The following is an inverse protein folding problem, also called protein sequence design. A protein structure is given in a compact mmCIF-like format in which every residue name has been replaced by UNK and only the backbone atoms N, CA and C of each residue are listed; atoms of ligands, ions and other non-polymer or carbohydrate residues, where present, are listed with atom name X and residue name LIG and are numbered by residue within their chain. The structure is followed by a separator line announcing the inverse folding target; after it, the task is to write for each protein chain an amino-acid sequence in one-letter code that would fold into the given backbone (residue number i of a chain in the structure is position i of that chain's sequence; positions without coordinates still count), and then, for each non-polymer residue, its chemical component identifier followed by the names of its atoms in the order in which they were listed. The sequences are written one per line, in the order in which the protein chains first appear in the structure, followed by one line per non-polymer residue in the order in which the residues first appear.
data_IF_223555929789
#
_entry.id   IF_223555929789
#
_cell.length_a   1.000
_cell.length_b   1.000
_cell.length_c   1.000
_cell.angle_alpha   90.00
_cell.angle_beta   90.00
_cell.angle_gamma   90.00
#
_symmetry.space_group_name_H-M   'P 1'
#
loop_
_entity.id
_entity.type
_entity.pdbx_description
1 polymer ?
#
# COMPACT_ATOMS: atom_id res chain seq x y z
N UNK A 1 -3.85 -22.12 13.60
CA UNK A 1 -5.27 -21.39 13.53
C UNK A 1 -4.74 -19.79 14.35
N UNK A 2 -4.85 -18.59 13.72
CA UNK A 2 -4.54 -17.09 14.04
C UNK A 2 -5.81 -16.77 14.58
N UNK A 3 -6.25 -16.54 15.62
CA UNK A 3 -7.74 -16.10 16.03
C UNK A 3 -7.60 -14.40 15.29
N UNK A 4 -8.67 -14.48 14.36
CA UNK A 4 -8.84 -13.26 14.20
C UNK A 4 -8.97 -12.31 15.34
N UNK A 5 -8.98 -10.80 14.92
CA UNK A 5 -8.93 -9.63 16.06
C UNK A 5 -9.92 -9.64 17.31
N UNK A 6 -9.76 -10.04 18.21
CA UNK A 6 -10.74 -10.55 18.77
C UNK A 6 -11.77 -9.11 19.43
N UNK A 7 -11.44 -7.69 19.05
CA UNK A 7 -12.17 -6.51 19.30
C UNK A 7 -12.09 -5.70 18.05
N UNK A 8 -13.33 -5.04 17.86
CA UNK A 8 -12.90 -4.11 16.50
C UNK A 8 -12.35 -3.19 16.63
N UNK A 9 -11.67 -2.75 15.93
CA UNK A 9 -10.36 -1.36 16.48
C UNK A 9 -9.39 -0.60 14.76
N UNK A 10 -9.75 0.58 15.09
CA UNK A 10 -9.07 1.80 14.42
C UNK A 10 -8.48 2.55 14.56
N UNK A 11 -6.93 1.76 14.51
CA UNK A 11 -5.87 2.55 14.73
C UNK A 11 -5.48 3.41 14.36
N UNK A 12 -5.29 4.88 14.32
CA UNK A 12 -4.74 5.85 13.48
C UNK A 12 -3.00 5.89 13.95
N UNK A 13 -2.53 5.90 12.68
CA UNK A 13 -1.44 6.19 12.43
C UNK A 13 -0.83 7.49 11.85
N UNK A 14 -0.45 8.40 12.41
CA UNK A 14 0.07 10.17 11.73
C UNK A 14 1.18 9.73 10.90
N UNK A 15 0.88 10.65 10.11
CA UNK A 15 2.15 10.62 9.01
C UNK A 15 3.27 10.92 9.41
N UNK A 16 2.91 12.38 10.51
CA UNK A 16 4.37 13.09 11.35
C UNK A 16 4.94 12.22 12.35
N UNK A 17 4.16 11.01 12.66
CA UNK A 17 4.94 9.93 13.88
C UNK A 17 5.49 8.63 13.05
N UNK A 18 5.11 8.83 11.67
CA UNK A 18 6.16 7.36 10.99
C UNK A 18 7.54 8.10 11.13
N UNK A 19 8.28 7.14 11.13
CA UNK A 19 9.50 6.92 11.33
C UNK A 19 10.34 7.13 10.05
N UNK A 20 11.28 8.40 9.60
CA UNK A 20 11.82 8.78 8.49
C UNK A 20 13.18 8.38 8.67
N UNK A 21 13.86 8.03 7.04
CA UNK A 21 14.85 7.94 6.66
C UNK A 21 15.60 8.51 5.91
N UNK A 22 16.63 8.82 5.85
CA UNK A 22 17.66 9.26 4.36
C UNK A 22 18.26 8.12 3.81
N UNK A 23 18.24 7.15 3.14
CA UNK A 23 18.87 5.55 2.63
C UNK A 23 20.11 6.43 2.12
N UNK A 24 20.15 7.35 1.46
CA UNK A 24 20.86 7.75 0.02
C UNK A 24 20.54 9.74 0.01
N UNK A 25 21.41 10.05 -0.74
CA UNK A 25 21.46 11.53 -1.07
C UNK A 25 19.80 11.55 -1.99
N UNK A 26 19.36 12.81 -1.63
CA UNK A 26 18.22 12.81 -2.42
C UNK A 26 17.06 11.46 -2.47
N UNK A 27 16.84 10.76 -1.20
CA UNK A 27 15.69 9.60 -0.83
C UNK A 27 15.65 10.32 0.23
N UNK A 28 13.95 10.11 0.64
CA UNK A 28 13.53 10.27 2.08
C UNK A 28 12.49 9.56 1.90
N UNK A 29 12.24 8.65 3.21
CA UNK A 29 11.70 7.58 2.81
C UNK A 29 10.55 7.90 4.19
N UNK A 30 9.36 7.63 4.84
CA UNK A 30 8.22 7.51 5.36
C UNK A 30 8.14 6.02 5.79
N UNK A 31 7.94 5.16 6.40
CA UNK A 31 8.17 3.81 7.28
C UNK A 31 6.80 3.67 7.97
N UNK A 32 5.98 2.91 7.42
CA UNK A 32 4.55 2.60 8.42
C UNK A 32 4.97 1.53 9.43
N UNK A 33 6.07 0.70 9.29
CA UNK A 33 6.57 -0.44 9.99
C UNK A 33 8.14 -0.68 10.27
N UNK A 34 8.10 -1.21 10.71
CA UNK A 34 9.42 -1.69 10.93
C UNK A 34 10.87 -1.82 9.81
N UNK A 35 11.52 -1.38 9.47
CA UNK A 35 12.07 -1.17 8.22
C UNK A 35 13.80 -0.81 8.41
N UNK A 36 14.48 -1.29 7.63
CA UNK A 36 15.94 -0.69 7.38
C UNK A 36 16.45 -0.85 8.44
N UNK A 37 17.41 -0.57 9.74
CA UNK A 37 18.07 -0.07 10.62
C UNK A 37 16.74 0.33 11.79
N UNK A 38 15.70 0.84 11.42
CA UNK A 38 15.06 1.03 12.47
C UNK A 38 13.78 -0.11 13.25
N UNK A 39 13.81 -0.89 14.12
CA UNK A 39 13.18 -1.74 14.53
C UNK A 39 12.10 -1.53 15.99
N UNK A 40 10.71 -1.69 15.60
CA UNK A 40 10.17 -1.86 16.58
C UNK A 40 9.53 -2.80 16.52
N UNK A 41 9.65 -3.62 17.85
CA UNK A 41 9.27 -5.09 17.89
C UNK A 41 7.78 -5.09 17.86
N UNK A 42 6.56 -3.90 18.23
CA UNK A 42 5.64 -3.98 18.02
C UNK A 42 5.01 -3.81 17.36
N UNK A 43 5.80 -3.21 15.86
CA UNK A 43 5.15 -2.46 14.67
C UNK A 43 6.16 -3.53 13.53
N UNK A 44 6.36 -4.31 13.20
CA UNK A 44 6.78 -5.27 12.62
C UNK A 44 5.86 -5.24 10.80
N UNK A 45 4.70 -5.45 11.34
CA UNK A 45 3.44 -5.77 9.92
C UNK A 45 2.01 -5.69 10.91
N UNK A 46 1.62 -5.41 9.88
CA UNK A 46 -0.50 -5.45 9.92
C UNK A 46 -0.83 -6.20 9.04
N UNK A 47 -1.70 -7.20 9.93
CA UNK A 47 -2.12 -8.28 8.78
C UNK A 47 -1.05 -8.93 8.20
N UNK A 48 -0.84 -9.14 6.62
CA UNK A 48 0.18 -9.66 5.38
C UNK A 48 1.20 -8.92 5.37
N UNK A 49 0.73 -7.49 5.48
CA UNK A 49 1.41 -6.22 4.91
C UNK A 49 2.72 -6.04 5.94
N UNK A 50 3.57 -6.07 5.50
CA UNK A 50 5.00 -6.18 5.47
C UNK A 50 5.91 -4.69 5.73
N UNK A 51 5.36 -4.04 4.66
CA UNK A 51 5.62 -2.53 4.60
C UNK A 51 4.80 -1.62 3.93
N UNK A 52 4.59 -0.27 3.70
CA UNK A 52 4.02 0.49 3.35
C UNK A 52 4.88 2.09 3.37
N UNK A 53 5.62 2.11 2.98
CA UNK A 53 6.70 3.31 2.88
C UNK A 53 6.31 4.46 1.89
N UNK A 54 6.30 5.13 2.34
CA UNK A 54 6.57 6.94 1.36
C UNK A 54 7.53 7.22 1.33
N UNK A 55 8.04 7.20 0.02
CA UNK A 55 8.56 7.43 -1.29
C UNK A 55 9.00 8.42 -1.51
N UNK A 56 10.05 9.67 -1.56
CA UNK A 56 10.52 10.77 -2.05
C UNK A 56 12.44 10.92 -2.68
N UNK A 57 11.56 10.69 -3.93
CA UNK A 57 13.29 10.67 -4.78
C UNK A 57 13.22 12.01 -5.74
N UNK A 58 14.84 12.94 -5.11
CA UNK A 58 14.90 13.96 -5.81
C UNK A 58 15.10 12.98 -7.28
N UNK A 59 15.53 14.93 -8.54
CA UNK A 59 15.82 14.09 -9.32
C UNK A 59 17.12 13.39 -9.79
N UNK A 60 17.01 12.44 -10.54
CA UNK A 60 17.77 11.71 -10.95
C UNK A 60 18.89 10.36 -9.59
N UNK A 61 17.93 10.91 -8.17
CA UNK A 61 18.01 10.00 -7.30
C UNK A 61 17.39 8.60 -7.30
N UNK A 62 17.56 7.20 -6.95
CA UNK A 62 17.42 5.78 -6.73
C UNK A 62 17.89 4.98 -6.01
N UNK A 63 17.62 3.84 -5.86
CA UNK A 63 18.34 2.94 -5.11
C UNK A 63 18.88 2.08 -6.25
N UNK A 64 19.83 1.69 -5.82
CA UNK A 64 21.14 1.09 -6.97
C UNK A 64 20.64 -0.19 -6.77
N UNK A 65 21.06 -0.85 -7.13
CA UNK A 65 21.07 -2.30 -7.26
C UNK A 65 20.66 -3.48 -6.22
N UNK A 66 19.68 -3.84 -5.58
CA UNK A 66 19.77 -4.51 -4.71
C UNK A 66 18.26 -5.58 -4.90
N UNK A 67 18.51 -6.70 -3.53
CA UNK A 67 17.88 -8.23 -3.77
C UNK A 67 16.66 -8.25 -2.98
N UNK A 68 15.76 -8.72 -3.65
CA UNK A 68 14.85 -9.40 -2.33
C UNK A 68 14.58 -10.34 -2.58
N UNK A 69 13.71 -11.30 -1.65
CA UNK A 69 13.50 -12.98 -1.79
C UNK A 69 11.91 -12.76 -0.92
N UNK A 70 11.03 -13.89 -1.47
CA UNK A 70 10.02 -14.39 -0.99
C UNK A 70 8.93 -12.92 -0.46
N UNK A 71 9.05 -12.12 -0.76
CA UNK A 71 7.95 -10.55 -1.14
C UNK A 71 7.42 -10.00 -2.03
N UNK A 72 6.08 -10.16 -2.08
CA UNK A 72 5.33 -9.15 -3.02
C UNK A 72 5.49 -8.11 -2.56
N UNK A 73 6.46 -6.79 -3.91
CA UNK A 73 6.29 -5.45 -4.14
C UNK A 73 5.68 -5.19 -4.66
N UNK A 74 4.49 -4.09 -4.16
CA UNK A 74 3.78 -3.27 -5.07
C UNK A 74 3.82 -1.50 -4.87
N UNK A 75 4.16 -0.90 -6.26
CA UNK A 75 4.61 0.44 -6.64
C UNK A 75 3.00 1.03 -6.83
N UNK A 76 2.94 2.22 -6.48
CA UNK A 76 1.59 3.28 -6.55
C UNK A 76 2.40 4.69 -6.62
N UNK A 77 2.73 5.06 -8.01
CA UNK A 77 3.76 6.31 -7.55
C UNK A 77 2.09 7.65 -7.86
N UNK A 78 2.70 8.57 -7.11
CA UNK A 78 1.82 9.92 -6.76
C UNK A 78 1.86 10.84 -7.50
N UNK A 79 3.19 11.01 -8.10
CA UNK A 79 3.82 12.11 -8.28
C UNK A 79 5.22 11.69 -9.51
N UNK A 80 5.19 12.61 -10.39
CA UNK A 80 6.56 12.06 -11.31
C UNK A 80 6.71 10.66 -12.29
N UNK A 81 7.52 10.48 -12.22
CA UNK A 81 7.68 9.10 -12.42
C UNK A 81 8.81 8.12 -12.08
N UNK A 82 9.00 6.50 -12.53
CA UNK A 82 10.09 6.02 -11.75
C UNK A 82 9.96 5.11 -12.62
N UNK A 83 11.36 4.53 -12.79
CA UNK A 83 11.69 4.06 -13.79
C UNK A 83 12.25 2.39 -12.75
N UNK A 84 11.82 1.21 -13.39
CA UNK A 84 12.00 0.04 -12.70
C UNK A 84 13.27 -0.91 -13.88
N UNK A 85 14.22 -1.63 -12.91
CA UNK A 85 14.70 -2.51 -14.52
C UNK A 85 15.26 -3.52 -13.24
N UNK A 86 14.86 -4.73 -13.50
CA UNK A 86 15.61 -6.01 -12.85
C UNK A 86 16.11 -7.10 -13.39
N UNK A 87 16.47 -7.91 -13.05
CA UNK A 87 17.56 -9.20 -13.54
C UNK A 87 17.14 -9.71 -14.02
N UNK A 88 16.06 -9.87 -14.14
CA UNK A 88 15.34 -10.95 -15.34
C UNK A 88 14.75 -10.20 -16.13
N UNK A 89 15.39 -9.12 -16.43
CA UNK A 89 14.92 -8.22 -17.76
C UNK A 89 14.47 -7.48 -17.98
N UNK A 90 12.88 -7.66 -16.87
CA UNK A 90 11.68 -6.62 -16.80
C UNK A 90 12.58 -5.04 -16.68
N UNK A 91 11.67 -4.49 -17.22
CA UNK A 91 12.14 -2.83 -17.17
C UNK A 91 10.72 -2.16 -17.93
N UNK A 92 10.31 -0.78 -16.66
CA UNK A 92 9.13 -0.24 -17.19
C UNK A 92 9.20 1.14 -16.11
N UNK A 93 8.48 1.78 -16.68
CA UNK A 93 8.10 3.60 -16.25
C UNK A 93 7.02 3.85 -15.68
N UNK A 94 6.62 3.50 -14.06
CA UNK A 94 5.71 3.79 -13.41
C UNK A 94 5.32 5.48 -13.38
N UNK A 95 4.19 5.84 -13.34
CA UNK A 95 3.74 7.09 -13.23
C UNK A 95 2.32 7.25 -12.49
N UNK A 96 1.93 8.18 -12.71
CA UNK A 96 0.69 8.36 -11.32
C UNK A 96 -0.39 7.97 -12.83
N UNK A 97 -1.82 6.87 -11.54
CA UNK A 97 -2.39 6.44 -12.25
C UNK A 97 -1.70 4.86 -12.80
N UNK A 98 -0.74 4.49 -12.41
CA UNK A 98 -0.24 3.27 -12.89
C UNK A 98 0.49 2.40 -11.69
N UNK A 99 -0.18 0.98 -11.29
CA UNK A 99 0.32 -0.20 -10.28
C UNK A 99 1.73 -0.93 -10.86
N UNK A 100 2.43 -1.22 -10.39
CA UNK A 100 3.95 -1.58 -11.00
C UNK A 100 4.05 -2.98 -9.82
N UNK A 101 4.13 -4.07 -9.84
CA UNK A 101 4.11 -5.38 -9.20
C UNK A 101 5.12 -6.15 -9.54
N UNK A 102 6.27 -6.71 -8.40
CA UNK A 102 7.26 -7.53 -8.38
C UNK A 102 6.97 -8.56 -7.47
N UNK A 103 6.59 -9.71 -8.01
CA UNK A 103 6.63 -11.04 -6.89
C UNK A 103 8.22 -11.60 -6.82
N UNK A 104 8.73 -11.32 -5.48
CA UNK A 104 10.30 -11.72 -5.83
C UNK A 104 10.84 -12.88 -5.77
N UNK A 105 10.19 -13.73 -5.29
CA UNK A 105 9.94 -15.37 -5.19
C UNK A 105 11.61 -16.11 -4.25
N UNK A 106 12.39 -16.71 -5.69
CA UNK A 106 13.20 -17.64 -5.58
C UNK A 106 14.68 -16.27 -5.60
N UNK A 107 14.39 -14.92 -6.01
CA UNK A 107 15.17 -13.95 -6.22
C UNK A 107 15.42 -12.78 -6.62
N UNK A 108 15.17 -11.78 -6.95
CA UNK A 108 15.15 -10.85 -8.13
C UNK A 108 16.26 -9.74 -7.41
N UNK A 109 17.17 -9.39 -7.94
CA UNK A 109 17.91 -7.96 -7.86
C UNK A 109 17.09 -6.82 -9.02
N UNK A 110 17.19 -5.73 -8.21
CA UNK A 110 16.22 -4.38 -9.10
C UNK A 110 16.77 -3.11 -8.72
N UNK A 111 16.64 -2.19 -9.88
CA UNK A 111 17.16 -0.75 -9.65
C UNK A 111 15.73 0.20 -9.64
N UNK A 112 15.74 1.36 -8.88
CA UNK A 112 14.60 1.82 -8.66
C UNK A 112 15.13 3.41 -8.95
N UNK A 113 14.99 4.36 -10.39
CA UNK A 113 15.36 5.19 -10.28
C UNK A 113 14.26 6.55 -10.87
N UNK A 114 14.53 7.81 -9.92
CA UNK A 114 13.45 8.59 -10.58
C UNK A 114 14.26 9.17 -12.05
N UNK A 115 13.04 8.89 -12.95
CA UNK A 115 13.52 9.62 -14.54
C UNK A 115 12.36 10.42 -15.07
N UNK A 116 11.67 11.46 -14.09
CA UNK A 116 11.13 12.30 -14.39
C UNK A 116 11.77 13.51 -15.39
N UNK A 117 12.98 13.30 -15.52
CA UNK A 117 14.04 14.35 -16.17
C UNK A 117 14.26 15.38 -14.71
N UNK A 118 14.98 16.46 -15.27
CA UNK A 118 15.24 17.51 -14.59
C UNK A 118 14.07 18.43 -13.82
N UNK A 119 13.12 17.93 -14.17
CA UNK A 119 11.70 18.70 -13.67
C UNK A 119 10.69 18.37 -12.31
N UNK A 120 11.26 17.21 -11.67
CA UNK A 120 10.72 17.48 -10.53
C UNK A 120 11.01 15.77 -9.56
N UNK A 121 10.32 15.98 -8.83
CA UNK A 121 10.79 15.02 -7.43
C UNK A 121 9.28 13.60 -7.60
N UNK A 122 10.10 12.59 -8.03
CA UNK A 122 9.15 11.61 -7.58
C UNK A 122 8.75 10.79 -6.24
N UNK A 123 7.34 11.13 -5.79
CA UNK A 123 6.73 10.58 -4.66
C UNK A 123 5.74 8.84 -5.20
N UNK A 124 5.78 8.40 -4.18
CA UNK A 124 5.52 7.26 -4.64
C UNK A 124 4.98 6.19 -3.33
N UNK A 125 4.06 5.36 -2.77
CA UNK A 125 4.23 4.38 -2.42
C UNK A 125 4.33 2.75 -2.85
N UNK A 126 5.38 2.35 -1.74
CA UNK A 126 5.67 0.78 -2.30
C UNK A 126 5.44 0.45 -0.79
N UNK A 127 4.71 -0.72 -1.10
CA UNK A 127 3.65 -1.45 -0.10
C UNK A 127 4.23 -3.15 -0.18
N UNK A 128 5.25 -3.51 0.53
CA UNK A 128 5.39 -5.31 0.84
C UNK A 128 4.56 -6.23 1.44
N UNK A 129 4.02 -7.13 0.69
CA UNK A 129 2.92 -8.04 1.45
C UNK A 129 4.10 -9.31 1.44
N UNK A 130 3.32 -10.22 2.41
CA UNK A 130 4.28 -11.89 2.56
C UNK A 130 3.80 -12.59 1.56
N UNK A 131 3.86 -13.52 0.54
CA UNK A 131 3.68 -14.59 -0.01
C UNK A 131 2.92 -15.38 0.77
N UNK A 132 1.57 -16.72 -0.01
CA UNK A 132 1.66 -17.77 0.68
C UNK A 132 2.75 -18.80 0.30
N UNK A 133 3.22 -18.29 -1.13
CA UNK A 133 4.26 -19.53 -1.87
C UNK A 133 5.34 -18.39 -2.07
N UNK A 134 6.47 -19.61 -0.63
CA UNK A 134 7.64 -19.33 -1.12
C UNK A 134 8.40 -19.84 -2.11
N UNK A 135 9.70 -19.41 -2.49
CA UNK A 135 10.73 -19.70 -3.71
C UNK A 135 10.21 -19.99 -4.77
N UNK A 136 8.90 -19.46 -4.84
CA UNK A 136 8.27 -19.41 -6.45
C UNK A 136 9.36 -18.45 -7.65
N UNK A 137 9.30 -19.12 -8.96
CA UNK A 137 9.78 -17.99 -9.86
C UNK A 137 9.28 -16.51 -10.01
N UNK A 138 10.39 -15.83 -9.53
CA UNK A 138 9.91 -14.05 -9.97
C UNK A 138 9.17 -14.04 -10.93
N UNK A 139 8.11 -13.06 -11.01
CA UNK A 139 7.17 -12.60 -11.55
C UNK A 139 7.03 -10.62 -11.65
N UNK A 140 6.70 -10.05 -12.43
CA UNK A 140 6.25 -8.95 -12.52
C UNK A 140 5.31 -8.10 -13.31
N UNK A 141 4.69 -7.05 -13.20
CA UNK A 141 3.86 -6.84 -13.52
C UNK A 141 3.24 -5.19 -13.82
N UNK A 142 3.02 -4.40 -14.37
CA UNK A 142 2.81 -3.23 -14.82
C UNK A 142 0.92 -2.94 -15.10
N UNK A 143 0.60 -1.99 -14.92
CA UNK A 143 -0.73 -1.99 -14.83
C UNK A 143 -1.31 -0.41 -15.04
N UNK A 144 -1.65 0.04 -16.38
CA UNK A 144 -2.36 1.71 -15.70
C UNK A 144 -4.02 1.09 -15.34
N UNK A 145 -4.08 2.03 -14.21
CA UNK A 145 -5.61 1.95 -13.54
C UNK A 145 -6.12 3.23 -13.84
N UNK A 146 -7.67 3.26 -14.90
CA UNK A 146 -8.47 3.56 -14.65
C UNK A 146 -9.37 3.66 -13.66
N UNK A 147 -9.90 4.62 -13.09
CA UNK A 147 -10.78 4.37 -11.49
C UNK A 147 -12.25 4.12 -11.98
N UNK A 148 -12.67 3.59 -11.25
CA UNK A 148 -14.06 2.60 -11.77
C UNK A 148 -15.15 3.74 -11.28
N UNK A 149 -16.45 3.75 -11.72
CA UNK A 149 -17.38 4.57 -11.23
C UNK A 149 -17.68 3.62 -10.01
N UNK A 150 -17.76 4.76 -9.15
CA UNK A 150 -18.17 3.77 -7.80
C UNK A 150 -17.29 3.79 -7.01
N UNK A 151 -16.03 4.54 -7.25
CA UNK A 151 -15.36 4.98 -6.28
C UNK A 151 -14.46 3.59 -5.43
N UNK A 152 -14.43 2.34 -6.40
CA UNK A 152 -13.47 0.96 -5.61
C UNK A 152 -13.20 0.56 -6.75
N UNK A 153 -11.95 0.86 -6.95
CA UNK A 153 -11.07 -0.08 -8.06
C UNK A 153 -10.18 -1.15 -7.46
N UNK A 154 -10.29 -2.45 -8.20
CA UNK A 154 -9.44 -3.43 -7.99
C UNK A 154 -8.29 -3.36 -8.70
N UNK A 155 -7.22 -3.12 -7.39
CA UNK A 155 -5.54 -2.96 -8.01
C UNK A 155 -5.03 -4.18 -8.60
N UNK A 156 -4.88 -4.79 -6.76
CA UNK A 156 -4.11 -5.92 -7.67
C UNK A 156 -5.07 -6.75 -6.82
N UNK A 157 -5.22 -8.61 -6.60
CA UNK A 157 -5.74 -9.72 -5.40
C UNK A 157 -5.08 -11.07 -6.18
N UNK A 158 -5.13 -12.01 -5.00
CA UNK A 158 -4.95 -13.41 -5.15
C UNK A 158 -6.52 -14.07 -4.54
N UNK A 159 -7.32 -13.43 -4.44
CA UNK A 159 -8.34 -14.34 -3.90
C UNK A 159 -9.24 -14.82 -5.00
N UNK A 160 -9.74 -16.14 -4.82
CA UNK A 160 -10.41 -16.69 -6.26
C UNK A 160 -11.50 -16.00 -6.93
N UNK A 161 -12.49 -15.27 -5.88
CA UNK A 161 -13.63 -14.37 -7.15
C UNK A 161 -13.51 -13.27 -7.76
N UNK A 162 -11.35 -12.90 -7.74
CA UNK A 162 -11.19 -11.90 -8.58
C UNK A 162 -10.45 -12.61 -9.60
N UNK A 163 -10.53 -13.88 -9.94
CA UNK A 163 -9.29 -14.45 -10.81
C UNK A 163 -9.91 -14.43 -12.14
N UNK A 164 -10.54 -13.45 -12.66
CA UNK A 164 -11.08 -13.22 -14.27
C UNK A 164 -11.11 -11.85 -14.46
N UNK A 165 -10.60 -11.02 -13.04
CA UNK A 165 -10.73 -9.60 -13.21
C UNK A 165 -8.82 -8.61 -14.10
N UNK A 166 -9.03 -8.17 -14.63
CA UNK A 166 -8.07 -7.07 -14.71
C UNK A 166 -7.00 -6.62 -14.07
N UNK A 167 -7.35 -7.60 -12.74
CA UNK A 167 -6.24 -6.88 -11.61
C UNK A 167 -4.97 -7.84 -11.79
N UNK A 168 -3.83 -7.14 -11.12
CA UNK A 168 -2.65 -7.44 -10.68
C UNK A 168 -2.50 -8.72 -9.90
N UNK A 169 -2.30 -9.97 -10.27
CA UNK A 169 -2.05 -11.78 -9.37
C UNK A 169 -1.26 -11.61 -8.64
N UNK A 170 -1.59 -10.98 -7.40
CA UNK A 170 -0.99 -12.02 -6.24
C UNK A 170 -0.48 -13.20 -6.24
N UNK A 171 0.35 -13.66 -5.56
CA UNK A 171 0.71 -15.25 -4.70
C UNK A 171 -0.23 -15.61 -3.44
N UNK A 172 -0.17 -14.28 -2.26
CA UNK A 172 -1.06 -13.93 -1.36
C UNK A 172 -2.73 -14.66 -1.83
N UNK A 173 -2.97 -15.59 -1.55
CA UNK A 173 -4.59 -15.64 -1.87
C UNK A 173 -5.79 -14.97 -1.17
N UNK A 174 -5.21 -15.11 -0.57
CA UNK A 174 -6.91 -13.87 0.73
C UNK A 174 -6.39 -12.54 1.12
N UNK A 175 -5.46 -11.74 -0.04
CA UNK A 175 -5.90 -10.73 -0.23
C UNK A 175 -5.69 -9.78 -1.28
N UNK A 176 -6.23 -8.51 -1.51
CA UNK A 176 -6.42 -7.21 -2.25
C UNK A 176 -6.35 -6.39 -2.17
N UNK A 177 -5.30 -5.44 -2.86
CA UNK A 177 -4.94 -4.21 -3.18
C UNK A 177 -6.36 -3.58 -3.79
N UNK A 178 -6.96 -2.33 -3.23
CA UNK A 178 -7.98 -1.56 -3.77
C UNK A 178 -7.69 0.13 -3.69
N UNK A 179 -7.73 0.65 -4.58
CA UNK A 179 -7.61 1.74 -5.06
C UNK A 179 -9.43 2.60 -4.25
N UNK A 180 -9.72 3.22 -3.47
CA UNK A 180 -10.58 3.63 -3.01
C UNK A 180 -10.83 5.32 -3.73
N UNK A 181 -11.80 5.96 -4.10
CA UNK A 181 -11.58 7.54 -4.53
C UNK A 181 -13.69 8.01 -3.73
N UNK A 182 -13.32 9.34 -3.30
CA UNK A 182 -14.53 9.62 -3.30
C UNK A 182 -14.59 11.23 -3.84
N UNK A 183 -15.61 11.29 -3.99
CA UNK A 183 -15.99 13.04 -4.30
C UNK A 183 -15.83 13.83 -2.70
N UNK A 184 -15.77 15.52 -3.10
CA UNK A 184 -16.17 16.30 -1.62
C UNK A 184 -17.70 16.06 -1.52
N UNK A 185 -17.37 15.99 0.36
CA UNK A 185 -18.44 15.30 1.20
C UNK A 185 -18.71 14.28 1.10
N UNK A 186 -18.73 12.92 0.20
CA UNK A 186 -19.60 12.12 0.36
C UNK A 186 -19.19 11.20 0.98
N UNK A 187 -19.60 10.18 1.42
CA UNK A 187 -19.35 9.03 2.16
C UNK A 187 -18.09 8.31 1.23
N UNK A 188 -17.21 7.66 2.01
CA UNK A 188 -17.06 6.69 0.87
C UNK A 188 -17.38 4.94 0.69
N UNK A 189 -17.35 4.51 -0.93
CA UNK A 189 -17.80 3.46 -0.76
C UNK A 189 -18.05 2.60 0.24
N UNK A 190 -18.88 1.55 -0.35
CA UNK A 190 -18.81 0.19 1.01
C UNK A 190 -17.24 -0.93 1.11
N UNK A 191 -16.39 -0.61 2.05
CA UNK A 191 -15.34 -1.05 1.89
C UNK A 191 -15.59 -2.73 1.84
N UNK A 192 -14.56 -3.41 1.22
CA UNK A 192 -14.70 -4.79 1.39
C UNK A 192 -15.02 -5.52 2.69
N UNK A 193 -15.72 -6.51 3.29
CA UNK A 193 -14.73 -6.88 4.57
C UNK A 193 -13.80 -7.87 4.61
N UNK A 194 -13.28 -7.52 5.66
CA UNK A 194 -12.15 -8.38 6.06
C UNK A 194 -11.81 -8.78 7.70
N UNK A 195 -10.71 -9.35 8.11
CA UNK A 195 -10.20 -9.07 9.38
C UNK A 195 -9.06 -8.73 9.40
N UNK A 196 -8.61 -8.21 8.96
CA UNK A 196 -7.70 -6.99 9.04
C UNK A 196 -7.87 -6.06 7.39
N UNK A 197 -7.77 -4.57 7.59
CA UNK A 197 -8.24 -3.69 6.47
C UNK A 197 -7.20 -2.63 6.76
N UNK A 198 -5.99 -2.40 5.98
CA UNK A 198 -5.50 -0.89 6.13
C UNK A 198 -5.48 -0.11 4.87
N UNK A 199 -5.86 0.93 5.61
CA UNK A 199 -6.25 2.26 4.68
C UNK A 199 -5.16 3.32 4.90
N UNK A 200 -4.17 3.65 3.49
CA UNK A 200 -3.68 4.70 3.34
C UNK A 200 -4.17 6.17 2.78
N UNK A 201 -4.02 6.95 3.33
CA UNK A 201 -4.64 8.00 3.05
C UNK A 201 -3.48 9.13 1.69
N UNK A 202 -3.72 9.10 0.45
CA UNK A 202 -2.47 9.60 -0.56
C UNK A 202 -3.34 10.89 -1.01
N UNK A 203 -4.35 11.38 -1.08
CA UNK A 203 -5.00 12.53 -1.45
C UNK A 203 -6.02 13.11 -0.79
N UNK A 204 -6.57 13.89 -0.71
CA UNK A 204 -7.61 14.92 0.14
C UNK A 204 -7.51 14.93 1.85
N UNK A 205 -8.71 14.50 2.29
CA UNK A 205 -9.58 14.42 3.79
C UNK A 205 -9.95 13.57 3.68
N UNK A 206 -10.24 12.75 5.34
CA UNK A 206 -11.10 11.77 5.24
C UNK A 206 -11.58 11.83 6.83
N UNK A 207 -12.94 12.05 7.33
CA UNK A 207 -13.67 12.21 8.58
C UNK A 207 -14.14 10.48 9.03
N UNK A 208 -13.63 10.31 10.10
CA UNK A 208 -14.20 9.29 10.18
C UNK A 208 -14.48 8.63 11.94
N UNK A 209 -15.30 8.07 12.41
CA UNK A 209 -15.44 7.41 13.56
C UNK A 209 -14.53 5.43 13.90
N UNK A 210 -14.32 5.97 15.35
CA UNK A 210 -13.11 4.64 16.00
C UNK A 210 -13.81 3.43 15.75
N UNK A 211 -15.00 4.06 16.13
CA UNK A 211 -16.42 2.32 16.02
C UNK A 211 -17.97 2.89 15.69
N UNK A 212 -19.04 2.29 15.16
CA UNK A 212 -19.89 2.94 15.20
C UNK A 212 -20.44 3.44 16.29
N UNK A 213 -22.28 4.26 16.48
CA UNK A 213 -23.00 4.51 17.86
C UNK A 213 -21.75 5.33 18.57
N UNK A 214 -23.08 5.93 19.82
CA UNK A 214 -22.04 6.99 20.50
C UNK A 214 -20.85 6.76 21.16
N UNK A 215 -20.15 5.47 21.27
CA UNK A 215 -19.03 5.32 22.10
C UNK A 215 -17.66 5.75 20.87
N UNK A 216 -17.99 6.23 19.73
CA UNK A 216 -17.10 5.89 18.54
C UNK A 216 -16.41 7.60 18.72
N UNK A 217 -14.93 7.41 18.67
CA UNK A 217 -14.48 9.36 19.00
C UNK A 217 -14.29 9.50 17.69
N UNK A 218 -14.92 10.54 17.14
CA UNK A 218 -14.01 11.18 16.08
C UNK A 218 -13.08 11.26 15.73
N UNK A 219 -12.48 11.14 14.36
CA UNK A 219 -11.12 11.42 13.96
C UNK A 219 -10.68 12.04 12.66
N UNK A 220 -10.45 12.76 12.13
CA UNK A 220 -9.82 12.98 10.78
C UNK A 220 -8.45 12.83 10.25
N UNK A 221 -8.30 12.43 9.27
CA UNK A 221 -7.34 11.91 8.25
C UNK A 221 -6.23 12.90 7.34
N UNK A 222 -5.24 13.34 7.10
CA UNK A 222 -4.96 14.05 6.12
C UNK A 222 -4.05 13.05 5.18
N UNK A 223 -3.28 13.84 4.16
CA UNK A 223 -2.46 12.99 3.40
C UNK A 223 -1.11 12.25 3.92
N UNK A 224 -1.04 10.87 3.69
CA UNK A 224 0.15 10.19 4.23
C UNK A 224 -0.20 9.22 6.24
N UNK A 225 -1.24 9.59 6.36
CA UNK A 225 -1.93 9.13 7.71
C UNK A 225 -2.38 7.47 7.49
N UNK A 226 -2.46 6.65 8.18
CA UNK A 226 -3.04 5.36 7.64
C UNK A 226 -4.17 4.60 8.61
N UNK A 227 -4.60 4.33 9.03
CA UNK A 227 -5.54 3.53 9.46
C UNK A 227 -5.56 2.15 9.43
N UNK A 228 -5.28 0.97 10.85
CA UNK A 228 -5.14 -0.12 10.64
C UNK A 228 -6.56 -0.52 11.31
N UNK A 229 -7.09 -1.00 10.86
CA UNK A 229 -8.05 -1.52 10.89
C UNK A 229 -8.95 -3.25 11.12
N UNK A 230 -9.45 -3.65 12.05
CA UNK A 230 -9.94 -4.72 12.64
C UNK A 230 -11.34 -4.76 13.06
N UNK A 231 -12.20 -5.90 12.58
CA UNK A 231 -13.84 -5.73 12.59
C UNK A 231 -14.93 -4.51 12.12
N UNK A 232 -15.86 -4.31 12.62
CA UNK A 232 -16.34 -3.47 12.35
C UNK A 232 -15.67 -1.62 12.50
N UNK A 233 -14.98 -1.72 12.98
CA UNK A 233 -13.96 -0.33 12.82
C UNK A 233 -14.51 0.43 11.94
N UNK A 234 -13.65 1.90 12.36
CA UNK A 234 -13.62 2.85 11.27
C UNK A 234 -14.58 3.00 10.65
N UNK A 235 -15.92 3.48 11.15
CA UNK A 235 -17.06 3.89 11.09
C UNK A 235 -17.35 5.04 10.42
N UNK A 236 -18.58 5.57 9.41
CA UNK A 236 -19.09 6.11 8.54
C UNK A 236 -17.96 7.47 8.00
N UNK A 237 -17.10 6.68 7.32
CA UNK A 237 -15.88 7.43 6.96
C UNK A 237 -16.28 8.32 5.82
N UNK A 238 -15.78 9.41 5.52
CA UNK A 238 -16.69 10.97 4.64
C UNK A 238 -15.08 11.87 4.13
N UNK A 239 -15.20 11.83 3.18
CA UNK A 239 -14.44 12.70 2.23
C UNK A 239 -14.41 14.22 2.60
N UNK A 240 -13.48 15.08 2.79
CA UNK A 240 -13.74 15.94 3.18
C UNK A 240 -13.71 17.51 1.89
N UNK A 241 -13.66 18.69 1.91
CA UNK A 241 -13.89 19.02 1.01
C UNK A 241 -13.22 19.20 -0.54
N UNK A 242 -11.82 18.22 -0.47
CA UNK A 242 -10.98 18.30 -2.16
C UNK A 242 -11.31 16.41 -2.12
N UNK A 243 -12.24 16.29 -1.54
CA UNK A 243 -12.65 14.38 -1.74
C UNK A 243 -11.51 13.71 -0.85
N UNK A 244 -11.35 12.57 -1.42
CA UNK A 244 -10.28 11.35 -0.54
C UNK A 244 -10.11 10.46 -1.50
N UNK A 245 -8.47 9.86 -1.75
CA UNK A 245 -8.25 9.27 -2.44
C UNK A 245 -6.91 8.11 -1.73
N UNK A 246 -7.67 7.10 -1.38
CA UNK A 246 -7.22 5.87 -0.48
C UNK A 246 -6.40 4.61 -1.33
N UNK A 247 -5.49 4.02 -0.82
CA UNK A 247 -5.06 2.37 -1.00
C UNK A 247 -5.23 1.43 0.31
N UNK A 248 -6.05 0.94 -0.15
CA UNK A 248 -6.54 0.17 1.17
C UNK A 248 -6.29 -1.39 0.80
N UNK A 249 -5.52 -2.06 1.70
CA UNK A 249 -5.21 -3.70 1.65
C UNK A 249 -6.57 -4.37 2.20
N UNK A 250 -7.22 -5.29 1.77
CA UNK A 250 -8.01 -6.56 2.74
C UNK A 250 -7.09 -7.35 2.38
N UNK A 251 -7.06 -8.13 3.66
CA UNK A 251 -5.94 -9.28 4.10
C UNK A 251 -7.01 -10.58 5.48
N UNK A 252 -7.26 -11.56 4.59
CA UNK A 252 -7.79 -12.34 5.21
C UNK A 252 -7.28 -13.18 6.32
N UNK A 253 -6.12 -13.49 6.34
CA UNK A 253 -5.36 -13.65 7.51
C UNK A 253 -3.62 -12.85 7.37
N UNK A 254 -3.42 -13.17 9.06
CA UNK A 254 -1.73 -13.11 9.59
C UNK A 254 -0.94 -13.02 8.49
N UNK A 255 1.00 -12.56 8.61
CA UNK A 255 1.51 -13.17 8.38
C UNK A 255 1.79 -14.33 9.30
N UNK A 256 2.23 -15.49 8.05
CA UNK A 256 2.22 -17.43 8.74
C UNK A 256 3.82 -17.59 8.70
N UNK A 257 4.44 -17.78 9.47
CA UNK A 257 6.03 -18.34 9.07
C UNK A 257 6.15 -20.06 9.53
N UNK A 258 5.61 -20.91 8.33
CA UNK A 258 5.79 -21.92 8.79
C UNK A 258 6.26 -23.05 9.88
#
# INVERSE_FOLDING_TARGET
MTDAPARPRADLRRTAERYRSTPAEGIETRHAFSFSGHYDPKNTHFGALLACNEELLAPGAGFEEHKHRDTEILTWVLEGALAHRDSRGHSGVVRPGMLQYLGAGSGVSHTERNVGGADGPVRFVQMWLQPDVFDAPPAYGLRRVEPADGGLTLLASGLARDAGTDALRLRRRDAALWLVTADPWQPLPALPPAAWRYAHLTAGSLGFRTVPGPQGGGRSMVPGDSVRITGEAFADPTAGQDGAVLLLWEMHSPVSYG
#
